data_IF_118957050816
#
_entry.id   IF_118957050816
#
_cell.length_a   1.000
_cell.length_b   1.000
_cell.length_c   1.000
_cell.angle_alpha   90.00
_cell.angle_beta   90.00
_cell.angle_gamma   90.00
#
_symmetry.space_group_name_H-M   'P 1'
#
loop_
_entity.id
_entity.type
_entity.pdbx_description
1 polymer ?
#
# COMPACT_ATOMS: atom_id res chain seq x y z
N UNK A 1 15.15 5.75 13.80
CA UNK A 1 13.90 5.93 13.63
C UNK A 1 13.41 7.19 13.87
N UNK A 2 14.14 8.16 13.39
CA UNK A 2 13.63 9.64 12.78
C UNK A 2 13.61 10.16 11.32
N UNK A 3 13.32 9.41 9.95
CA UNK A 3 13.55 9.48 9.27
C UNK A 3 12.20 9.96 8.17
N UNK A 4 11.19 9.99 9.30
CA UNK A 4 9.27 10.55 8.88
C UNK A 4 9.20 12.17 9.58
N UNK A 5 10.62 13.17 9.54
CA UNK A 5 10.11 14.53 9.57
C UNK A 5 10.23 15.65 8.21
N UNK A 6 10.64 14.80 7.33
CA UNK A 6 11.14 15.44 6.11
C UNK A 6 9.65 15.66 5.27
N UNK A 7 8.36 15.74 5.45
CA UNK A 7 7.13 15.80 5.00
C UNK A 7 6.62 17.28 5.02
N UNK A 8 7.12 18.88 5.22
CA UNK A 8 7.23 19.88 4.76
C UNK A 8 6.74 20.15 3.30
N UNK A 9 6.09 19.63 3.10
CA UNK A 9 5.59 20.57 1.42
C UNK A 9 5.52 22.01 1.67
N UNK A 10 6.84 22.95 1.16
CA UNK A 10 6.60 24.23 0.89
C UNK A 10 5.72 24.64 -0.28
N UNK A 11 4.30 25.16 0.20
CA UNK A 11 3.48 25.54 -0.89
C UNK A 11 4.27 26.90 -0.70
N UNK A 12 4.29 27.66 -2.07
CA UNK A 12 4.73 28.81 -1.93
C UNK A 12 3.65 29.35 -2.89
N UNK A 13 2.72 30.30 -1.61
CA UNK A 13 1.80 31.34 -2.46
C UNK A 13 2.47 32.59 -2.24
N UNK A 14 2.90 33.07 -3.68
CA UNK A 14 3.42 34.20 -3.56
C UNK A 14 2.03 35.26 -4.00
N UNK A 15 1.79 36.24 -2.71
CA UNK A 15 0.70 37.24 -3.04
C UNK A 15 1.86 38.46 -1.84
N UNK A 16 2.40 39.28 -3.47
CA UNK A 16 2.85 40.97 -2.41
C UNK A 16 1.44 41.60 -2.41
N UNK A 17 1.18 41.96 -0.68
CA UNK A 17 0.71 43.35 -0.21
C UNK A 17 1.53 43.57 0.92
N UNK A 18 2.01 44.85 0.38
CA UNK A 18 2.49 46.14 1.34
C UNK A 18 1.38 46.14 2.59
N UNK A 19 1.89 46.33 3.70
CA UNK A 19 1.12 47.11 4.67
C UNK A 19 1.67 47.33 5.65
N UNK A 20 2.49 48.60 5.86
CA UNK A 20 3.00 49.80 6.81
C UNK A 20 2.40 48.94 8.81
N UNK A 21 3.96 48.39 9.37
CA UNK A 21 3.40 48.60 10.85
C UNK A 21 4.38 49.50 11.71
N UNK A 22 3.41 49.96 12.75
CA UNK A 22 4.97 50.93 13.14
C UNK A 22 5.44 50.44 14.28
N UNK A 23 6.72 50.59 14.37
CA UNK A 23 7.26 50.49 15.63
C UNK A 23 6.71 50.90 16.95
N UNK A 24 7.18 49.69 17.86
CA UNK A 24 7.24 50.09 19.51
C UNK A 24 8.47 49.36 19.90
N UNK A 25 9.28 50.19 20.32
CA UNK A 25 10.36 49.78 21.02
C UNK A 25 10.18 49.37 22.80
N UNK A 26 10.31 48.07 22.71
CA UNK A 26 10.37 47.59 24.38
C UNK A 26 12.20 47.47 24.42
N UNK A 27 12.91 47.45 25.60
CA UNK A 27 14.09 46.99 25.52
C UNK A 27 13.73 45.58 26.29
N UNK A 28 14.77 44.53 25.43
CA UNK A 28 14.81 42.95 25.94
C UNK A 28 15.90 42.95 27.05
N UNK A 29 15.45 42.27 28.03
CA UNK A 29 16.40 41.86 29.40
C UNK A 29 16.58 40.44 29.40
N UNK A 30 18.26 39.93 28.99
CA UNK A 30 19.09 38.67 29.37
C UNK A 30 18.40 37.49 29.42
N UNK A 31 19.09 36.62 28.36
CA UNK A 31 19.47 35.40 29.19
C UNK A 31 18.70 34.22 29.10
N UNK A 32 18.16 33.28 28.61
CA UNK A 32 17.81 32.20 28.47
C UNK A 32 18.29 31.00 26.92
N UNK A 33 19.69 30.53 26.50
CA UNK A 33 19.68 29.90 25.94
C UNK A 33 19.21 28.73 25.68
N UNK A 34 17.80 28.31 25.70
CA UNK A 34 17.80 27.02 25.71
C UNK A 34 18.15 26.12 24.54
N UNK A 35 19.41 25.37 25.13
CA UNK A 35 20.04 24.25 24.45
C UNK A 35 19.32 23.83 23.78
N UNK A 36 18.76 23.81 22.70
CA UNK A 36 18.21 22.62 21.39
C UNK A 36 19.37 21.55 21.99
N UNK A 37 18.47 19.73 21.61
CA UNK A 37 19.10 18.63 21.93
C UNK A 37 19.56 18.22 20.69
N UNK A 38 20.57 18.90 19.87
CA UNK A 38 21.21 18.50 18.82
C UNK A 38 21.24 16.83 18.63
N UNK A 39 20.20 15.90 18.39
CA UNK A 39 20.43 14.78 18.24
C UNK A 39 20.70 14.49 16.70
N UNK A 40 21.73 14.54 16.18
CA UNK A 40 22.29 13.45 14.88
C UNK A 40 22.41 12.33 14.59
N UNK A 41 21.08 12.57 14.07
CA UNK A 41 20.19 11.16 13.41
C UNK A 41 21.44 10.91 12.18
N UNK A 42 22.23 10.13 12.26
CA UNK A 42 23.04 9.66 10.99
C UNK A 42 22.30 9.61 9.81
N UNK A 43 21.77 10.54 9.11
CA UNK A 43 20.73 10.72 7.56
C UNK A 43 21.91 10.09 6.69
N UNK A 44 21.50 8.91 6.58
CA UNK A 44 22.21 8.09 5.29
C UNK A 44 21.38 9.06 4.06
N UNK A 45 22.38 9.85 3.06
CA UNK A 45 21.85 10.76 2.35
C UNK A 45 20.95 9.64 1.11
N UNK A 46 19.77 10.18 0.99
CA UNK A 46 19.39 9.02 0.50
C UNK A 46 19.34 9.63 -1.11
N UNK A 47 19.37 8.83 -1.88
CA UNK A 47 19.30 9.17 -3.71
C UNK A 47 17.83 10.26 -4.01
N UNK A 48 18.37 11.70 -4.29
CA UNK A 48 17.52 12.72 -4.54
C UNK A 48 16.37 12.39 -5.78
N UNK A 49 17.24 11.69 -6.45
CA UNK A 49 16.60 11.22 -8.20
C UNK A 49 16.40 9.22 -7.50
N UNK A 50 15.01 8.75 -8.14
CA UNK A 50 14.10 7.79 -7.96
C UNK A 50 14.18 6.91 -9.51
N UNK A 51 14.54 8.20 -10.40
CA UNK A 51 14.84 7.61 -11.88
C UNK A 51 15.38 6.05 -11.97
N UNK A 52 16.39 5.78 -11.48
CA UNK A 52 16.95 4.55 -11.96
C UNK A 52 16.40 3.12 -11.21
N UNK A 53 15.25 3.60 -10.30
CA UNK A 53 14.45 2.96 -9.37
C UNK A 53 13.45 2.10 -10.08
N UNK A 54 12.97 3.42 -10.39
CA UNK A 54 11.50 3.08 -10.95
C UNK A 54 11.70 2.52 -12.28
N UNK A 55 12.97 2.80 -13.51
CA UNK A 55 13.23 1.74 -14.03
C UNK A 55 13.17 0.35 -13.89
N UNK A 56 13.84 0.15 -12.68
CA UNK A 56 14.08 -1.31 -12.40
C UNK A 56 12.30 -1.66 -11.81
N UNK A 57 11.61 -1.27 -11.55
CA UNK A 57 10.30 -1.90 -11.47
C UNK A 57 9.78 -1.83 -13.12
N UNK A 58 10.39 -2.02 -14.05
CA UNK A 58 10.00 -1.99 -15.16
C UNK A 58 10.19 -3.93 -15.74
N UNK A 59 11.23 -4.44 -14.52
CA UNK A 59 11.49 -5.84 -14.79
C UNK A 59 10.55 -6.90 -13.98
N UNK A 60 9.87 -6.20 -13.41
CA UNK A 60 8.49 -6.82 -12.69
C UNK A 60 7.54 -6.92 -13.85
N UNK A 61 7.42 -6.71 -15.15
CA UNK A 61 6.71 -6.84 -16.52
C UNK A 61 7.02 -8.17 -16.91
N UNK A 62 8.47 -8.33 -17.64
CA UNK A 62 8.38 -9.85 -18.04
C UNK A 62 8.10 -10.63 -16.80
N UNK A 63 8.34 -10.69 -15.62
CA UNK A 63 8.27 -11.63 -14.88
C UNK A 63 6.76 -11.63 -14.76
N UNK A 64 5.71 -10.89 -14.16
CA UNK A 64 4.42 -10.95 -14.07
C UNK A 64 3.83 -11.71 -15.43
N UNK A 65 4.37 -11.25 -16.39
CA UNK A 65 3.94 -12.15 -17.75
C UNK A 65 4.15 -13.48 -17.96
N UNK A 66 5.33 -13.63 -17.15
CA UNK A 66 5.81 -14.83 -17.48
C UNK A 66 5.06 -15.61 -16.44
N UNK A 67 4.82 -15.33 -15.28
CA UNK A 67 4.03 -16.07 -14.34
C UNK A 67 2.48 -16.21 -15.08
N UNK A 68 2.23 -15.06 -15.20
CA UNK A 68 0.66 -14.82 -16.24
C UNK A 68 0.56 -15.99 -17.23
N UNK A 69 1.35 -16.38 -18.16
CA UNK A 69 1.12 -17.00 -18.84
C UNK A 69 1.82 -18.70 -18.43
N UNK A 70 2.46 -18.88 -17.27
CA UNK A 70 2.71 -20.21 -16.71
C UNK A 70 1.06 -20.55 -15.94
N UNK A 71 0.79 -19.37 -15.34
CA UNK A 71 -0.56 -19.58 -14.61
C UNK A 71 -1.90 -20.00 -15.74
N UNK A 72 -2.04 -19.06 -16.77
CA UNK A 72 -2.66 -19.58 -18.18
C UNK A 72 -2.90 -21.15 -18.34
N UNK A 73 -1.41 -21.73 -18.22
CA UNK A 73 -1.16 -23.14 -18.69
C UNK A 73 -1.78 -24.15 -17.56
N UNK A 74 -1.74 -23.68 -16.59
CA UNK A 74 -2.22 -24.27 -15.60
C UNK A 74 -3.68 -24.39 -15.36
N UNK A 75 -3.99 -23.29 -16.23
CA UNK A 75 -5.95 -23.39 -15.92
C UNK A 75 -6.14 -23.87 -17.05
N UNK A 76 -5.54 -24.37 -18.28
CA UNK A 76 -5.61 -24.74 -19.34
C UNK A 76 -5.87 -26.06 -19.03
N UNK A 77 -4.44 -26.85 -18.20
CA UNK A 77 -4.98 -28.16 -17.43
C UNK A 77 -5.73 -28.67 -16.93
N UNK A 78 -7.13 -27.99 -16.18
CA UNK A 78 -7.82 -28.65 -15.56
C UNK A 78 -7.29 -27.99 -14.25
N UNK A 79 -6.64 -26.89 -13.79
CA UNK A 79 -6.50 -26.80 -12.10
C UNK A 79 -7.25 -25.95 -11.45
N UNK A 80 -7.19 -25.94 -10.13
CA UNK A 80 -8.41 -25.28 -9.33
C UNK A 80 -8.20 -23.53 -9.89
N UNK A 81 -9.62 -23.13 -10.33
CA UNK A 81 -9.92 -22.27 -10.92
C UNK A 81 -10.15 -21.06 -9.54
N UNK A 82 -10.38 -21.66 -8.50
CA UNK A 82 -10.07 -20.34 -6.94
C UNK A 82 -9.33 -19.82 -6.48
N UNK A 83 -8.10 -21.06 -7.02
CA UNK A 83 -6.36 -20.67 -6.84
C UNK A 83 -5.63 -19.78 -7.93
N UNK A 84 -6.20 -19.92 -9.17
CA UNK A 84 -5.61 -19.59 -10.30
C UNK A 84 -6.15 -18.61 -10.99
N UNK A 85 -7.32 -18.32 -11.23
CA UNK A 85 -8.23 -16.97 -11.83
C UNK A 85 -7.49 -15.63 -10.87
N UNK A 86 -7.22 -15.59 -9.57
CA UNK A 86 -7.04 -14.40 -8.79
C UNK A 86 -5.75 -14.15 -8.94
N UNK A 87 -4.97 -15.02 -8.80
CA UNK A 87 -3.71 -15.10 -9.80
C UNK A 87 -2.90 -14.41 -11.00
N UNK A 88 -4.04 -14.62 -11.48
CA UNK A 88 -3.97 -14.31 -13.42
C UNK A 88 -4.33 -12.85 -13.47
N UNK A 89 -5.92 -12.45 -12.21
CA UNK A 89 -5.91 -11.08 -12.38
C UNK A 89 -5.22 -10.13 -11.53
N UNK A 90 -3.76 -10.70 -10.92
CA UNK A 90 -2.89 -10.09 -9.94
C UNK A 90 -1.87 -9.62 -11.12
N UNK A 91 -1.26 -11.16 -11.05
CA UNK A 91 -0.13 -10.68 -12.61
C UNK A 91 -0.72 -9.22 -13.81
N UNK A 92 -1.49 -9.64 -14.10
CA UNK A 92 -2.16 -8.93 -15.06
C UNK A 92 -2.16 -7.43 -14.43
N UNK A 93 -2.41 -7.10 -13.13
CA UNK A 93 -2.68 -5.83 -12.58
C UNK A 93 -0.97 -5.67 -12.41
N UNK A 94 -0.08 -6.46 -11.99
CA UNK A 94 1.18 -6.00 -11.37
C UNK A 94 1.89 -6.02 -12.36
N UNK A 95 2.01 -6.29 -13.53
CA UNK A 95 2.37 -6.02 -15.16
C UNK A 95 2.35 -4.37 -15.42
N UNK A 96 0.76 -4.13 -15.13
CA UNK A 96 0.49 -3.29 -15.31
C UNK A 96 1.30 -1.90 -14.55
N UNK A 97 0.76 -2.03 -13.40
CA UNK A 97 1.56 -1.64 -12.10
C UNK A 97 2.66 -1.27 -12.38
N UNK A 98 4.28 -2.12 -12.96
CA UNK A 98 5.00 -1.72 -13.49
C UNK A 98 5.50 -1.35 -14.30
N UNK A 99 4.48 -1.11 -15.47
CA UNK A 99 4.89 -0.15 -16.44
C UNK A 99 4.41 1.34 -16.41
N UNK A 100 3.04 1.33 -15.40
CA UNK A 100 2.98 2.82 -15.37
C UNK A 100 2.28 2.48 -13.79
N UNK A 101 4.20 3.01 -12.99
CA UNK A 101 4.10 3.33 -11.87
C UNK A 101 2.94 4.70 -11.28
N UNK A 102 2.48 4.57 -9.97
CA UNK A 102 2.05 5.82 -9.70
C UNK A 102 1.75 6.04 -8.26
N UNK A 103 1.49 7.01 -7.58
CA UNK A 103 1.32 7.37 -6.61
C UNK A 103 0.15 8.32 -6.25
N UNK A 104 -0.93 7.53 -5.55
CA UNK A 104 -2.20 8.01 -5.37
C UNK A 104 -1.95 9.23 -4.88
N UNK A 105 -1.41 9.88 -3.69
CA UNK A 105 -0.80 10.72 -2.72
C UNK A 105 -0.01 11.78 -3.74
N UNK A 106 -1.06 12.94 -4.12
CA UNK A 106 -0.20 13.74 -4.68
C UNK A 106 -0.38 13.54 -6.21
N UNK A 107 -0.90 12.57 -6.75
CA UNK A 107 -1.21 11.79 -8.14
C UNK A 107 -0.11 11.57 -8.89
N UNK A 108 0.97 11.71 -8.40
CA UNK A 108 2.27 11.42 -8.46
C UNK A 108 2.77 10.36 -9.61
N UNK A 109 3.08 10.68 -10.85
CA UNK A 109 3.39 9.64 -12.09
C UNK A 109 4.88 9.53 -12.48
N UNK A 110 5.18 8.62 -12.82
CA UNK A 110 6.60 8.08 -13.66
C UNK A 110 6.30 8.48 -15.50
N UNK A 111 5.10 8.17 -15.97
CA UNK A 111 5.31 8.28 -17.06
C UNK A 111 3.77 9.31 -17.40
N UNK A 112 4.34 10.15 -17.97
CA UNK A 112 2.68 11.14 -18.28
C UNK A 112 1.76 10.67 -19.01
N UNK A 113 1.46 9.80 -18.57
CA UNK A 113 -0.17 8.79 -19.79
C UNK A 113 -1.31 9.08 -19.03
N UNK A 114 -2.66 9.10 -19.77
CA UNK A 114 -3.73 8.91 -19.40
C UNK A 114 -3.71 7.17 -18.31
N UNK A 115 -2.48 6.64 -19.01
CA UNK A 115 -2.93 5.14 -18.12
C UNK A 115 -2.17 5.21 -16.79
N UNK A 116 -0.95 6.42 -16.41
CA UNK A 116 -0.62 6.27 -15.13
C UNK A 116 -1.57 7.18 -14.13
N UNK A 117 -3.04 7.70 -14.60
CA UNK A 117 -3.72 8.43 -13.54
C UNK A 117 -4.23 7.49 -12.65
N UNK A 118 -4.76 8.28 -11.43
CA UNK A 118 -4.73 7.57 -10.26
C UNK A 118 -5.89 6.62 -10.37
N UNK A 119 -6.82 7.24 -11.18
CA UNK A 119 -8.01 6.49 -11.16
C UNK A 119 -8.61 5.25 -11.82
N UNK A 120 -7.98 5.11 -13.22
CA UNK A 120 -8.15 4.02 -13.70
C UNK A 120 -7.17 2.84 -12.83
N UNK A 121 -5.61 2.85 -12.60
CA UNK A 121 -4.61 2.49 -11.69
C UNK A 121 -5.63 1.90 -10.02
N UNK A 122 -5.91 2.72 -9.71
CA UNK A 122 -7.33 2.46 -8.75
C UNK A 122 -7.78 1.09 -8.44
N UNK A 123 -9.08 1.54 -9.89
CA UNK A 123 -10.03 0.54 -10.15
C UNK A 123 -8.79 -1.24 -10.16
N UNK A 124 -8.14 -1.05 -11.16
CA UNK A 124 -7.40 -2.04 -11.53
C UNK A 124 -6.89 -2.80 -10.28
N UNK A 125 -5.87 -2.30 -9.11
CA UNK A 125 -5.68 -2.47 -7.76
C UNK A 125 -6.64 -2.78 -7.04
N UNK A 126 -7.84 -2.14 -7.54
CA UNK A 126 -8.88 -2.78 -6.06
C UNK A 126 -9.48 -4.07 -6.52
N UNK A 127 -9.45 -4.45 -8.08
CA UNK A 127 -9.76 -6.22 -8.22
C UNK A 127 -8.45 -7.05 -8.08
N UNK A 128 -7.16 -6.72 -8.11
CA UNK A 128 -6.14 -7.17 -8.31
C UNK A 128 -6.13 -7.80 -6.68
N UNK A 129 -6.17 -6.61 -5.76
CA UNK A 129 -6.13 -6.78 -4.20
C UNK A 129 -7.07 -7.56 -3.07
N UNK A 130 -8.03 -7.23 -4.10
CA UNK A 130 -9.62 -8.57 -3.74
C UNK A 130 -9.07 -9.57 -3.97
N UNK A 131 -8.68 -10.15 -5.33
CA UNK A 131 -8.32 -11.37 -5.70
C UNK A 131 -7.64 -12.18 -5.27
N UNK A 132 -6.17 -11.34 -4.93
CA UNK A 132 -5.41 -12.12 -4.00
C UNK A 132 -5.33 -12.26 -2.30
N UNK A 133 -6.19 -11.71 -2.35
CA UNK A 133 -6.43 -11.92 -0.55
C UNK A 133 -7.72 -12.99 -0.87
N UNK A 134 -8.72 -13.26 -1.58
CA UNK A 134 -9.83 -14.33 -1.92
C UNK A 134 -8.72 -15.61 -1.99
N UNK A 135 -7.55 -15.31 -3.01
CA UNK A 135 -6.90 -16.82 -3.02
C UNK A 135 -6.43 -17.03 -1.71
N UNK A 136 -5.68 -16.25 -0.60
CA UNK A 136 -4.67 -16.57 0.20
C UNK A 136 -6.23 -16.79 1.53
N UNK A 137 -7.06 -16.40 1.55
CA UNK A 137 -8.40 -16.84 2.25
C UNK A 137 -8.88 -18.65 1.49
N UNK A 138 -9.07 -18.61 0.23
CA UNK A 138 -9.05 -20.19 -0.06
C UNK A 138 -8.08 -20.93 0.36
N UNK A 139 -6.65 -20.42 0.10
CA UNK A 139 -5.53 -21.65 0.72
C UNK A 139 -5.83 -21.94 2.29
N UNK A 140 -5.98 -20.66 2.70
CA UNK A 140 -6.30 -21.48 4.33
C UNK A 140 -7.52 -22.16 4.59
N UNK A 141 -8.65 -22.01 3.81
CA UNK A 141 -9.12 -23.21 3.96
C UNK A 141 -9.17 -24.30 3.12
N UNK A 142 -8.18 -24.92 2.10
CA UNK A 142 -7.64 -25.73 1.14
C UNK A 142 -6.83 -26.76 2.49
N UNK A 143 -6.12 -25.82 3.38
CA UNK A 143 -4.92 -26.10 4.38
C UNK A 143 -5.55 -26.91 5.65
N UNK A 144 -6.74 -26.23 5.80
CA UNK A 144 -7.32 -26.81 6.91
C UNK A 144 -8.69 -27.91 6.94
N UNK A 145 -7.51 -29.17 6.35
CA UNK A 145 -8.07 -30.22 6.44
C UNK A 145 -8.83 -31.11 7.69
N UNK A 146 -9.11 -30.63 8.60
CA UNK A 146 -9.47 -31.28 9.72
C UNK A 146 -10.57 -29.97 10.00
N UNK A 147 -11.51 -29.65 9.04
CA UNK A 147 -12.74 -28.13 9.10
C UNK A 147 -12.73 -27.22 10.29
N UNK A 148 -11.65 -27.09 10.86
CA UNK A 148 -11.98 -26.46 12.00
C UNK A 148 -12.53 -25.12 11.97
N UNK A 149 -14.23 -24.57 12.36
CA UNK A 149 -14.80 -23.63 11.80
C UNK A 149 -14.22 -22.03 12.38
N UNK A 150 -13.45 -22.53 13.39
CA UNK A 150 -12.83 -21.17 13.51
C UNK A 150 -11.90 -20.46 12.58
N UNK A 151 -11.18 -21.40 11.98
CA UNK A 151 -10.46 -21.45 11.13
C UNK A 151 -10.86 -20.43 9.55
N UNK A 152 -11.87 -21.28 9.22
CA UNK A 152 -13.00 -20.79 8.27
C UNK A 152 -13.50 -19.29 8.57
N UNK A 153 -13.64 -19.30 9.38
CA UNK A 153 -14.17 -17.70 10.30
C UNK A 153 -13.16 -16.47 9.57
N UNK A 154 -11.88 -16.80 10.18
CA UNK A 154 -10.72 -16.66 10.01
C UNK A 154 -10.74 -16.07 9.19
N UNK A 155 -10.58 -16.91 7.80
CA UNK A 155 -10.38 -16.76 6.63
C UNK A 155 -11.65 -16.10 5.53
N UNK A 156 -12.28 -15.89 5.94
CA UNK A 156 -13.71 -15.19 5.77
C UNK A 156 -13.58 -13.44 5.71
N UNK A 157 -12.99 -13.64 7.36
CA UNK A 157 -12.60 -12.04 7.83
C UNK A 157 -11.23 -11.27 6.91
N UNK A 158 -10.94 -12.45 6.50
CA UNK A 158 -9.69 -11.57 5.36
C UNK A 158 -10.34 -11.27 3.88
N UNK A 159 -11.14 -11.33 3.33
CA UNK A 159 -11.78 -11.07 2.25
C UNK A 159 -12.99 -10.13 2.66
N UNK A 160 -13.55 -9.55 4.03
CA UNK A 160 -14.21 -8.92 4.51
C UNK A 160 -13.29 -7.77 4.78
N UNK A 161 -12.25 -7.85 5.52
CA UNK A 161 -11.12 -6.84 5.78
C UNK A 161 -11.00 -6.12 4.42
N UNK A 162 -10.19 -7.15 3.62
CA UNK A 162 -10.30 -6.25 2.22
C UNK A 162 -11.16 -5.54 1.38
N UNK A 163 -12.80 -6.10 1.86
CA UNK A 163 -13.46 -5.46 0.90
C UNK A 163 -13.84 -4.06 2.05
N UNK A 164 -14.02 -4.08 3.02
CA UNK A 164 -13.59 -2.94 3.97
C UNK A 164 -12.63 -1.97 3.78
N UNK A 165 -11.17 -2.09 3.71
CA UNK A 165 -10.56 -1.34 2.69
C UNK A 165 -10.78 -0.73 2.18
N UNK A 166 -11.38 -1.58 1.04
CA UNK A 166 -11.41 -1.24 -0.45
C UNK A 166 -12.03 0.06 -0.89
N UNK A 167 -13.39 0.00 0.68
CA UNK A 167 -14.41 1.17 0.65
C UNK A 167 -13.66 2.63 1.26
N UNK A 168 -12.89 2.62 2.08
CA UNK A 168 -11.83 3.43 2.76
C UNK A 168 -11.11 3.88 1.75
N UNK A 169 -10.13 3.42 0.91
CA UNK A 169 -9.34 4.46 0.29
C UNK A 169 -10.01 4.98 -1.09
N UNK A 170 -11.23 4.27 -1.06
CA UNK A 170 -12.20 4.95 -2.22
C UNK A 170 -12.63 6.35 -1.97
N UNK A 171 -13.08 6.04 -0.68
CA UNK A 171 -13.72 7.34 0.13
C UNK A 171 -12.62 8.08 0.33
N UNK A 172 -11.05 8.04 0.77
CA UNK A 172 -10.20 8.62 0.67
C UNK A 172 -9.95 9.31 -0.60
N UNK A 173 -9.40 8.99 -2.16
CA UNK A 173 -9.37 9.24 -2.49
C UNK A 173 -10.29 10.11 -3.16
N UNK A 174 -11.62 9.95 -3.16
CA UNK A 174 -12.99 10.75 -3.62
C UNK A 174 -13.20 12.03 -2.82
N UNK A 175 -12.83 11.62 -1.72
CA UNK A 175 -13.05 13.20 -0.69
C UNK A 175 -11.95 13.41 -0.11
N UNK A 176 -11.07 13.22 -0.59
CA UNK A 176 -9.38 13.83 -0.48
C UNK A 176 -9.39 13.57 1.22
N UNK A 177 -9.59 12.71 2.62
CA UNK A 177 -9.83 13.12 3.76
C UNK A 177 -8.64 11.95 3.92
N UNK A 178 -7.38 12.27 4.22
CA UNK A 178 -6.48 11.65 4.52
C UNK A 178 -6.41 10.44 5.87
N UNK A 179 -7.40 10.67 6.64
CA UNK A 179 -7.77 9.89 7.77
C UNK A 179 -8.36 8.84 7.76
N UNK A 180 -8.91 8.71 6.49
CA UNK A 180 -9.68 7.38 5.59
C UNK A 180 -8.55 6.12 4.95
N UNK A 181 -7.41 6.62 5.19
CA UNK A 181 -6.45 6.16 4.45
C UNK A 181 -5.60 5.06 5.82
N UNK A 182 -5.78 5.35 7.35
CA UNK A 182 -5.64 4.90 8.45
C UNK A 182 -6.59 3.67 8.79
N UNK A 183 -8.19 4.25 7.90
CA UNK A 183 -8.94 2.97 8.52
C UNK A 183 -8.60 1.76 7.28
N UNK A 184 -8.14 2.17 5.51
CA UNK A 184 -7.92 1.18 4.69
C UNK A 184 -6.31 0.45 5.46
N UNK A 185 -5.66 1.12 5.74
CA UNK A 185 -4.49 0.37 6.63
C UNK A 185 -4.62 -0.46 7.97
N UNK A 186 -5.58 0.01 8.76
CA UNK A 186 -6.45 -1.14 9.55
C UNK A 186 -6.67 -2.33 9.56
N UNK A 187 -7.63 -2.19 8.46
CA UNK A 187 -8.24 -3.56 7.12
C UNK A 187 -7.23 -4.25 6.75
N UNK A 188 -5.93 -3.88 6.49
CA UNK A 188 -4.87 -5.03 5.99
C UNK A 188 -3.95 -5.32 7.36
N UNK A 189 -3.73 -4.30 8.67
CA UNK A 189 -3.64 -5.45 10.11
C UNK A 189 -4.24 -6.37 10.19
N UNK A 190 -5.68 -6.23 10.24
CA UNK A 190 -6.66 -7.07 10.65
C UNK A 190 -6.49 -8.36 9.73
N UNK A 191 -6.41 -8.58 8.86
CA UNK A 191 -6.48 -9.50 6.89
C UNK A 191 -5.16 -9.97 7.30
N UNK A 192 -3.58 -9.32 7.33
CA UNK A 192 -2.58 -10.24 8.14
C UNK A 192 -2.43 -10.39 9.35
N UNK A 193 -3.06 -10.28 10.55
CA UNK A 193 -3.06 -10.49 11.61
C UNK A 193 -3.99 -12.43 11.23
N UNK A 194 -5.23 -11.74 10.85
CA UNK A 194 -5.81 -13.27 10.61
C UNK A 194 -4.95 -14.30 10.01
N UNK A 195 -4.17 -14.07 8.67
CA UNK A 195 -4.11 -14.93 8.08
C UNK A 195 -2.50 -15.62 9.24
N UNK A 196 -1.72 -14.70 9.80
CA UNK A 196 -0.72 -15.00 10.49
C UNK A 196 -1.33 -15.77 11.42
N UNK A 197 -2.67 -15.53 12.51
CA UNK A 197 -3.02 -16.45 13.14
C UNK A 197 -3.33 -18.04 12.98
N UNK A 198 -4.10 -18.13 11.98
CA UNK A 198 -4.61 -19.18 11.06
C UNK A 198 -3.60 -20.00 10.71
N UNK A 199 -2.22 -19.27 9.95
CA UNK A 199 -1.41 -20.10 9.22
C UNK A 199 -0.62 -20.52 10.85
N UNK A 200 -0.63 -19.98 12.11
CA UNK A 200 0.24 -20.69 13.16
C UNK A 200 -0.46 -21.71 13.93
N UNK A 201 -1.61 -21.67 13.88
CA UNK A 201 -2.33 -23.11 14.27
C UNK A 201 -2.31 -24.13 13.22
N UNK A 202 -2.68 -23.75 12.07
CA UNK A 202 -2.42 -25.03 11.11
C UNK A 202 -1.41 -25.63 11.31
N UNK A 203 -0.04 -24.68 11.46
CA UNK A 203 1.38 -25.61 11.26
C UNK A 203 1.28 -26.11 12.16
N UNK A 204 1.09 -25.89 13.75
CA UNK A 204 1.27 -26.94 14.78
C UNK A 204 0.60 -27.80 14.73
N UNK A 205 -0.85 -28.33 14.30
CA UNK A 205 -1.60 -29.12 14.49
C UNK A 205 -2.05 -29.96 13.12
N UNK A 206 -1.49 -29.67 12.32
CA UNK A 206 -1.89 -30.39 10.63
C UNK A 206 -0.81 -30.95 10.68
N UNK A 207 -0.73 -32.31 9.85
CA UNK A 207 0.03 -33.33 9.15
C UNK A 207 -0.26 -32.59 7.90
N UNK A 208 0.73 -31.66 7.78
CA UNK A 208 0.76 -31.28 5.65
C UNK A 208 1.78 -31.81 4.97
N UNK A 209 1.87 -31.81 3.59
CA UNK A 209 3.08 -32.35 2.74
C UNK A 209 4.17 -31.12 3.04
N UNK A 210 5.84 -31.06 3.00
CA UNK A 210 6.18 -30.32 3.02
C UNK A 210 6.29 -29.39 2.26
N UNK A 211 5.40 -28.97 1.23
CA UNK A 211 5.28 -28.18 0.46
C UNK A 211 3.66 -27.11 0.84
N UNK A 212 2.88 -28.15 1.16
CA UNK A 212 1.74 -27.43 1.61
C UNK A 212 2.48 -26.25 3.22
N UNK A 213 2.97 -27.54 3.82
CA UNK A 213 3.72 -26.67 4.83
C UNK A 213 4.69 -25.42 4.76
N UNK A 214 5.65 -25.15 3.76
CA UNK A 214 6.17 -24.04 3.59
C UNK A 214 5.56 -23.15 2.73
N UNK A 215 3.98 -22.98 3.05
CA UNK A 215 2.98 -22.01 1.98
C UNK A 215 2.15 -21.56 3.77
N UNK A 216 2.48 -21.82 4.98
CA UNK A 216 2.03 -21.55 5.86
C UNK A 216 3.37 -20.77 6.54
N UNK A 217 5.08 -21.25 6.37
CA UNK A 217 5.75 -21.09 6.83
C UNK A 217 5.98 -19.63 6.33
N UNK A 218 5.89 -19.36 5.00
CA UNK A 218 6.37 -18.34 4.05
C UNK A 218 4.82 -17.00 4.67
N UNK A 219 3.42 -17.83 4.95
CA UNK A 219 2.55 -16.58 5.41
C UNK A 219 3.38 -16.52 7.15
N UNK A 220 3.34 -16.93 7.95
CA UNK A 220 3.97 -16.49 9.29
C UNK A 220 5.28 -15.50 9.36
N UNK A 221 6.00 -16.29 8.20
CA UNK A 221 7.22 -15.50 8.08
C UNK A 221 6.62 -14.03 7.31
N UNK A 222 6.19 -14.06 6.55
CA UNK A 222 5.63 -12.25 6.53
C UNK A 222 4.63 -11.73 7.05
N UNK A 223 3.94 -12.40 8.38
CA UNK A 223 2.84 -11.50 9.61
C UNK A 223 4.02 -11.20 10.70
N UNK A 224 5.03 -11.80 10.81
CA UNK A 224 5.95 -11.54 11.82
C UNK A 224 7.30 -10.17 11.62
N UNK A 225 6.75 -10.11 10.17
CA UNK A 225 8.14 -8.40 9.36
C UNK A 225 6.70 -7.90 9.11
N UNK A 226 6.24 -8.04 8.97
CA UNK A 226 4.58 -7.03 8.44
C UNK A 226 4.14 -6.26 9.34
N UNK A 227 3.64 -6.80 10.04
CA UNK A 227 2.04 -6.94 11.70
C UNK A 227 3.92 -5.30 12.57
N UNK A 228 4.81 -5.71 12.68
CA UNK A 228 5.27 -4.90 13.36
C UNK A 228 5.36 -3.47 12.60
N UNK A 229 5.85 -3.63 11.75
CA UNK A 229 6.13 -2.42 10.69
C UNK A 229 4.81 -1.75 10.32
N UNK A 230 3.59 -2.77 10.24
CA UNK A 230 2.31 -1.90 9.85
C UNK A 230 2.17 -1.28 11.24
N UNK A 231 2.36 -1.81 12.46
CA UNK A 231 2.06 -0.72 13.79
C UNK A 231 2.40 0.47 13.35
N UNK A 232 3.79 0.42 13.21
CA UNK A 232 4.62 1.71 13.05
C UNK A 232 4.15 2.85 11.51
N UNK A 233 3.72 2.15 10.59
CA UNK A 233 3.10 2.85 9.45
C UNK A 233 1.40 3.35 10.14
N UNK A 234 0.50 3.03 10.89
CA UNK A 234 -0.49 3.12 11.19
C UNK A 234 -0.37 4.28 12.18
N UNK A 235 0.30 4.45 13.15
CA UNK A 235 1.11 5.22 13.68
C UNK A 235 1.18 6.57 13.36
N UNK A 236 2.08 6.54 11.98
CA UNK A 236 3.12 7.68 11.31
C UNK A 236 1.64 8.52 10.78
N UNK A 237 0.71 7.45 9.90
CA UNK A 237 -0.88 7.82 9.07
C UNK A 237 -1.47 8.59 10.11
N UNK A 238 -1.69 7.96 10.79
CA UNK A 238 -2.71 8.64 12.52
C UNK A 238 -1.89 10.21 12.75
N UNK A 239 -0.23 10.30 13.03
CA UNK A 239 0.14 11.13 13.65
C UNK A 239 -0.45 12.53 12.41
N UNK A 240 0.38 12.07 11.29
CA UNK A 240 -0.06 12.91 10.17
C UNK A 240 -1.03 13.17 9.08
N UNK A 241 -1.90 12.13 9.43
CA UNK A 241 -3.20 12.89 9.55
C UNK A 241 -4.06 14.00 9.97
N UNK A 242 -3.40 14.16 11.74
CA UNK A 242 -3.87 14.95 12.84
C UNK A 242 -2.91 15.96 12.35
N UNK A 243 -1.85 15.96 11.91
CA UNK A 243 -1.52 17.72 12.01
C UNK A 243 -1.32 18.44 10.50
N UNK A 244 -2.13 17.72 9.46
CA UNK A 244 -2.89 18.01 8.48
C UNK A 244 -4.08 18.40 8.69
N UNK A 245 -5.09 18.70 9.55
CA UNK A 245 -5.86 18.98 10.01
C UNK A 245 -5.71 20.21 10.28
N UNK A 246 -5.90 21.37 9.72
CA UNK A 246 -5.76 22.77 10.55
C UNK A 246 -7.43 23.18 11.35
N UNK A 247 -6.99 23.42 12.67
CA UNK A 247 -8.28 23.18 12.93
C UNK A 247 -9.74 24.05 12.59
N UNK A 248 -9.57 25.02 11.82
CA UNK A 248 -10.30 26.19 10.79
C UNK A 248 -10.68 25.76 10.22
N UNK A 249 -10.26 24.24 9.22
CA UNK A 249 -11.06 24.22 8.18
C UNK A 249 -12.22 23.09 7.96
N UNK A 250 -13.58 23.24 8.59
CA UNK A 250 -14.35 22.17 8.80
C UNK A 250 -14.21 21.42 7.36
N UNK A 251 -14.33 19.75 7.75
CA UNK A 251 -14.08 19.01 6.23
C UNK A 251 -15.26 19.66 5.22
N UNK A 252 -14.88 20.20 4.23
CA UNK A 252 -16.17 19.65 3.30
C UNK A 252 -16.86 18.68 3.30
N UNK A 253 -18.68 19.02 3.46
CA UNK A 253 -19.50 17.93 3.20
C UNK A 253 -19.37 16.99 2.08
N UNK A 254 -19.84 15.74 2.24
CA UNK A 254 -19.31 14.55 1.67
C UNK A 254 -20.88 15.05 0.48
N UNK A 255 -20.81 15.46 -0.76
CA UNK A 255 -21.59 15.42 -1.62
C UNK A 255 -21.39 15.06 -2.95
N UNK A 256 -22.17 14.59 -3.64
CA UNK A 256 -22.08 14.31 -4.93
C UNK A 256 -21.31 14.68 -5.85
N UNK A 257 -21.51 16.38 -5.54
CA UNK A 257 -20.31 16.90 -6.50
C UNK A 257 -18.87 16.88 -6.29
N UNK A 258 -18.76 17.12 -4.48
CA UNK A 258 -17.39 17.12 -4.54
C UNK A 258 -17.02 15.62 -4.90
N UNK A 259 -17.73 14.61 -4.92
CA UNK A 259 -16.91 13.20 -5.50
C UNK A 259 -16.90 13.09 -6.97
N UNK A 260 -17.99 13.78 -7.64
CA UNK A 260 -17.67 13.77 -8.97
C UNK A 260 -16.11 14.94 -9.74
N UNK A 261 -16.20 15.79 -9.09
CA UNK A 261 -14.85 16.51 -9.36
C UNK A 261 -13.81 15.97 -8.40
N UNK A 262 -13.43 15.18 -7.59
CA UNK A 262 -12.25 14.47 -7.40
C UNK A 262 -12.32 13.51 -8.00
N UNK A 263 -13.09 12.57 -8.62
CA UNK A 263 -13.04 11.53 -9.56
C UNK A 263 -12.54 12.08 -10.95
N UNK A 264 -12.93 13.35 -11.26
CA UNK A 264 -12.91 13.99 -12.51
C UNK A 264 -10.65 14.33 -12.46
N UNK A 265 -10.69 14.51 -11.15
CA UNK A 265 -9.13 14.78 -10.96
C UNK A 265 -8.12 14.07 -10.95
N UNK A 266 -8.89 12.78 -10.51
CA UNK A 266 -8.14 11.82 -9.81
C UNK A 266 -7.76 10.86 -11.46
N UNK A 267 -8.70 11.50 -12.35
CA UNK A 267 -8.40 10.83 -13.89
C UNK A 267 -7.45 11.56 -14.79
N UNK A 268 -7.34 13.01 -14.44
CA UNK A 268 -6.69 14.15 -15.48
C UNK A 268 -5.76 14.78 -14.87
N UNK A 269 -5.47 14.70 -13.72
CA UNK A 269 -4.25 15.49 -12.99
C UNK A 269 -3.35 14.22 -12.84
N UNK A 270 -2.18 14.73 -13.58
CA UNK A 270 -1.25 13.60 -13.39
C UNK A 270 0.16 14.64 -13.08
N UNK A 271 1.20 14.26 -12.30
CA UNK A 271 2.12 14.82 -11.66
C UNK A 271 3.50 14.31 -11.75
N UNK A 272 4.06 14.28 -12.88
CA UNK A 272 5.37 13.50 -13.34
C UNK A 272 6.43 14.09 -12.48
N UNK A 273 7.09 13.14 -11.65
CA UNK A 273 8.44 13.46 -11.11
C UNK A 273 9.12 12.05 -10.44
N UNK A 274 10.37 12.47 -10.50
CA UNK A 274 11.00 11.21 -10.07
C UNK A 274 11.77 11.53 -8.54
N UNK A 275 11.26 12.27 -8.15
CA UNK A 275 11.76 13.36 -6.91
C UNK A 275 11.87 11.81 -5.71
N UNK A 276 12.44 12.02 -4.61
CA UNK A 276 11.87 10.21 -4.09
C UNK A 276 11.54 10.95 -2.86
N UNK A 277 11.17 12.00 -2.35
CA UNK A 277 10.12 12.60 -1.51
C UNK A 277 8.80 12.06 -2.12
N UNK A 278 8.27 12.68 -3.37
CA UNK A 278 7.08 12.52 -4.15
C UNK A 278 7.04 11.06 -4.21
N UNK A 279 7.85 10.27 -3.93
CA UNK A 279 7.12 8.83 -3.95
C UNK A 279 7.52 7.94 -2.30
N UNK A 280 7.17 9.05 -1.75
CA UNK A 280 7.22 8.24 -0.18
C UNK A 280 8.44 7.77 0.60
N UNK A 281 9.69 7.97 -0.19
CA UNK A 281 11.22 7.83 0.16
C UNK A 281 11.73 6.78 0.03
N UNK A 282 12.81 5.80 0.27
CA UNK A 282 12.97 4.36 0.22
C UNK A 282 11.73 3.38 0.61
N UNK A 283 10.89 4.08 1.86
CA UNK A 283 9.65 2.70 2.33
C UNK A 283 8.50 3.23 0.97
N UNK A 284 8.46 3.90 0.39
CA UNK A 284 7.47 4.16 -1.09
C UNK A 284 7.66 3.02 -1.30
N UNK A 285 9.09 3.30 -2.38
CA UNK A 285 9.56 2.61 -3.25
C UNK A 285 10.04 0.78 -3.12
N UNK A 286 10.36 0.86 -2.19
CA UNK A 286 10.12 -0.49 -1.66
C UNK A 286 9.32 -1.16 -1.48
N UNK A 287 7.92 -0.49 -0.70
CA UNK A 287 6.84 -1.25 -1.09
C UNK A 287 6.52 -1.38 -2.30
N UNK A 288 6.39 -0.55 -3.59
CA UNK A 288 5.71 -0.42 -4.63
C UNK A 288 7.37 -1.96 -5.23
N UNK A 289 7.87 -2.05 -5.72
CA UNK A 289 9.06 -3.36 -5.42
C UNK A 289 8.54 -4.48 -4.93
N UNK A 290 8.40 -4.47 -4.14
CA UNK A 290 8.15 -5.87 -3.14
C UNK A 290 6.53 -6.16 -3.93
N UNK A 291 5.52 -5.62 -3.96
CA UNK A 291 4.09 -5.43 -4.02
C UNK A 291 4.09 -6.02 -5.06
N UNK A 292 4.36 -4.89 -6.17
CA UNK A 292 4.04 -5.23 -7.27
C UNK A 292 5.59 -5.87 -8.31
N UNK A 293 6.71 -5.88 -8.68
CA UNK A 293 7.44 -6.26 -8.79
C UNK A 293 8.09 -7.76 -8.72
N UNK A 294 8.39 -8.11 -7.33
CA UNK A 294 9.05 -8.84 -6.99
C UNK A 294 8.30 -9.91 -5.81
N UNK A 295 8.37 -9.71 -4.53
CA UNK A 295 7.88 -10.87 -3.37
C UNK A 295 6.12 -11.46 -3.49
N UNK A 296 5.61 -10.30 -3.79
CA UNK A 296 3.87 -10.77 -4.13
C UNK A 296 3.42 -11.90 -4.86
N UNK A 297 4.06 -11.47 -6.13
CA UNK A 297 4.27 -11.71 -7.60
C UNK A 297 4.51 -13.39 -7.02
N UNK A 298 5.63 -13.76 -6.89
CA UNK A 298 6.85 -14.68 -6.25
C UNK A 298 5.60 -15.57 -5.76
N UNK A 299 5.32 -14.99 -4.49
CA UNK A 299 4.07 -16.30 -3.56
C UNK A 299 3.16 -16.51 -4.02
N UNK A 300 2.65 -15.55 -4.65
CA UNK A 300 0.82 -15.62 -5.54
C UNK A 300 1.77 -17.31 -6.41
N UNK A 301 2.86 -16.91 -7.14
CA UNK A 301 3.05 -17.76 -8.60
C UNK A 301 3.46 -19.29 -7.54
N UNK A 302 4.16 -19.23 -6.23
CA UNK A 302 4.29 -20.34 -5.32
C UNK A 302 2.96 -20.95 -4.63
N UNK A 303 2.24 -20.35 -4.55
CA UNK A 303 0.64 -20.74 -4.51
C UNK A 303 0.20 -21.35 -5.26
N UNK A 304 0.53 -20.84 -6.47
CA UNK A 304 -0.31 -21.51 -7.70
C UNK A 304 0.37 -22.97 -8.52
N UNK A 305 1.12 -22.92 -8.14
CA UNK A 305 2.32 -24.27 -7.82
C UNK A 305 1.96 -25.13 -6.97
N UNK A 306 2.02 -24.82 -5.84
CA UNK A 306 1.86 -26.34 -4.81
C UNK A 306 -0.02 -26.37 -4.85
N UNK A 307 -0.52 -25.57 -5.52
CA UNK A 307 -2.23 -26.11 -5.01
C UNK A 307 -2.68 -26.07 -6.18
N UNK A 308 -2.44 -25.06 -7.27
CA UNK A 308 -3.39 -25.18 -8.04
C UNK A 308 -3.08 -26.27 -9.28
N UNK A 309 -2.43 -27.24 -8.88
CA UNK A 309 -2.35 -28.60 -9.69
C UNK A 309 -2.51 -29.86 -9.43
N UNK A 310 -3.17 -29.46 -8.04
CA UNK A 310 -3.75 -30.97 -7.31
C UNK A 310 -5.28 -30.58 -7.52
#
# INVERSE_FOLDING_TARGET
MNAISSWRGQISTSHGGATHCPRIHLPCSTGCEARKPTHRVLSVPMPTDFRPFLWLLLLGVPLNVYFFAKGAGFFADGGDPKIILPALIFFSVSAYRCLFPNRYEGNVVFHDTKLSASLPTRILSTFSEVAYIYQFSHVIRVLNVNEIGWIDALSWLMVVAVGVSQFFVWSAILTNRLRLYVYEELGWAILFAANTVASGYLYATTSLSPARAGLLVLSLGFGFVYLPWQFLHLRSLWLNAGANQTEDEAPEPMTLALIKRNAVHALHTRRPSTLSGDWGGAIGLTWMTAYWASLIPLWIYHVVRVLGTT
#
